data_IF_049760991364
#
_entry.id   IF_049760991364
#
_cell.length_a   1.000
_cell.length_b   1.000
_cell.length_c   1.000
_cell.angle_alpha   90.00
_cell.angle_beta   90.00
_cell.angle_gamma   90.00
#
_symmetry.space_group_name_H-M   'P 1'
#
loop_
_entity.id
_entity.type
_entity.pdbx_description
1 polymer ?
#
# COMPACT_ATOMS: atom_id res chain seq x y z
N UNK A 1 12.09 20.51 -2.67
CA UNK A 1 13.01 20.65 -3.57
C UNK A 1 11.85 20.91 -4.63
N UNK A 2 12.82 21.58 -5.77
CA UNK A 2 12.22 22.11 -7.18
C UNK A 2 12.84 21.45 -8.28
N UNK A 3 12.76 20.40 -8.79
CA UNK A 3 13.73 19.87 -9.70
C UNK A 3 12.36 19.76 -11.42
N UNK A 4 12.08 20.88 -12.11
CA UNK A 4 13.73 21.37 -13.18
C UNK A 4 14.12 19.96 -13.39
N UNK A 5 13.24 19.51 -14.88
CA UNK A 5 14.07 18.89 -16.03
C UNK A 5 15.01 17.33 -15.79
N UNK A 6 14.65 16.14 -16.51
CA UNK A 6 15.74 15.13 -16.16
C UNK A 6 16.39 15.91 -17.45
N UNK A 7 18.30 16.51 -16.55
CA UNK A 7 18.88 17.12 -17.62
C UNK A 7 19.71 16.00 -18.01
N UNK A 8 19.28 15.48 -19.09
CA UNK A 8 19.96 14.37 -20.04
C UNK A 8 21.47 15.16 -20.73
N UNK A 9 22.93 14.87 -19.95
CA UNK A 9 23.67 15.21 -20.54
C UNK A 9 23.92 14.10 -21.80
N UNK A 10 23.89 15.00 -23.02
CA UNK A 10 24.25 13.54 -24.25
C UNK A 10 24.88 13.35 -24.66
N UNK A 11 26.05 13.71 -23.90
CA UNK A 11 27.48 13.48 -23.93
C UNK A 11 28.23 11.86 -22.76
N UNK A 12 27.36 11.66 -22.34
CA UNK A 12 27.55 10.19 -21.52
C UNK A 12 25.93 10.59 -20.52
N UNK A 13 25.62 9.41 -20.91
CA UNK A 13 24.13 8.77 -20.75
C UNK A 13 24.07 8.77 -19.19
N UNK A 14 24.09 9.54 -18.38
CA UNK A 14 24.12 9.51 -16.69
C UNK A 14 22.77 10.13 -16.24
N UNK A 15 21.84 9.25 -15.82
CA UNK A 15 20.65 10.14 -15.34
C UNK A 15 20.93 9.77 -13.90
N UNK A 16 20.00 10.64 -13.21
CA UNK A 16 20.10 10.87 -11.79
C UNK A 16 18.39 10.17 -11.49
N UNK A 17 18.24 9.42 -10.57
CA UNK A 17 17.40 8.59 -10.14
C UNK A 17 17.25 8.37 -8.64
N UNK A 18 16.27 9.56 -8.36
CA UNK A 18 16.32 9.83 -6.72
C UNK A 18 16.80 8.62 -5.68
N UNK A 19 16.39 7.26 -5.79
CA UNK A 19 16.56 6.15 -5.24
C UNK A 19 17.39 5.46 -5.38
N UNK A 20 18.06 5.46 -6.80
CA UNK A 20 18.99 4.56 -7.72
C UNK A 20 20.19 5.51 -7.65
N UNK A 21 20.18 6.38 -7.13
CA UNK A 21 21.09 7.74 -7.17
C UNK A 21 21.89 7.79 -8.69
N UNK A 22 23.17 8.23 -9.24
CA UNK A 22 23.32 8.38 -10.58
C UNK A 22 22.98 7.02 -11.27
N UNK A 23 22.93 7.14 -11.77
CA UNK A 23 23.16 5.84 -12.87
C UNK A 23 23.92 5.45 -13.91
N UNK A 24 24.79 5.15 -14.51
CA UNK A 24 25.27 5.17 -15.71
C UNK A 24 24.49 3.95 -16.68
N UNK A 25 24.84 4.43 -18.05
CA UNK A 25 24.45 3.56 -18.73
C UNK A 25 25.75 2.78 -19.27
N UNK A 26 25.74 1.63 -19.16
CA UNK A 26 26.56 0.48 -20.00
C UNK A 26 26.15 0.00 -20.67
N UNK A 27 26.67 -0.52 -21.84
CA UNK A 27 26.23 -1.21 -23.02
C UNK A 27 24.62 -0.88 -23.16
N UNK A 28 23.68 -1.66 -22.90
CA UNK A 28 21.85 -1.70 -22.83
C UNK A 28 21.40 -1.59 -21.75
N UNK A 29 22.34 -1.96 -20.65
CA UNK A 29 21.74 -1.54 -19.40
C UNK A 29 22.20 -0.14 -18.52
N UNK A 30 21.51 0.42 -17.56
CA UNK A 30 22.36 1.03 -16.53
C UNK A 30 22.96 0.73 -15.21
N UNK A 31 23.78 1.13 -14.54
CA UNK A 31 24.70 0.78 -13.26
C UNK A 31 24.35 1.81 -12.47
N UNK A 32 23.69 1.14 -11.08
CA UNK A 32 23.58 2.45 -10.05
C UNK A 32 24.81 2.88 -9.58
N UNK A 33 25.52 3.66 -9.46
CA UNK A 33 26.74 4.25 -8.87
C UNK A 33 26.31 3.73 -7.17
N UNK A 34 25.93 4.35 -6.72
CA UNK A 34 25.13 4.36 -5.28
C UNK A 34 24.97 3.49 -4.72
N UNK A 35 24.51 1.96 -5.41
CA UNK A 35 23.81 0.87 -5.23
C UNK A 35 24.78 -0.35 -5.31
N UNK A 36 25.65 -0.26 -6.65
CA UNK A 36 26.88 -1.06 -6.96
C UNK A 36 25.77 -1.89 -7.95
N UNK A 37 24.41 -1.71 -8.60
CA UNK A 37 23.69 -2.64 -9.27
C UNK A 37 23.38 -2.62 -10.46
N UNK A 38 23.22 -3.55 -11.24
CA UNK A 38 23.13 -3.57 -12.49
C UNK A 38 21.28 -3.16 -12.57
N UNK A 39 20.55 -2.63 -13.55
CA UNK A 39 19.32 -2.20 -13.25
C UNK A 39 19.27 -1.97 -14.63
N UNK A 40 18.30 -2.93 -15.46
CA UNK A 40 17.98 -3.28 -17.23
C UNK A 40 17.14 -2.33 -17.28
N UNK A 41 17.15 -1.89 -18.70
CA UNK A 41 16.34 -0.73 -19.39
C UNK A 41 14.96 -0.93 -19.05
N UNK A 42 14.41 -2.41 -19.37
CA UNK A 42 13.26 -2.46 -19.06
C UNK A 42 12.36 -2.25 -17.17
N UNK A 43 13.29 -2.51 -16.48
CA UNK A 43 13.55 -2.02 -15.06
C UNK A 43 13.53 -0.81 -15.21
N UNK A 44 14.35 0.23 -15.69
CA UNK A 44 13.60 1.06 -15.67
C UNK A 44 12.55 2.15 -15.94
N UNK A 45 12.16 1.81 -17.20
CA UNK A 45 10.99 2.11 -17.78
C UNK A 45 10.02 1.58 -17.67
N UNK A 46 9.67 0.28 -17.14
CA UNK A 46 8.19 -0.22 -16.23
C UNK A 46 8.48 0.76 -14.63
N UNK A 47 9.20 0.94 -13.82
CA UNK A 47 9.85 0.92 -12.60
C UNK A 47 9.54 2.63 -12.22
N UNK A 48 10.58 3.30 -12.79
CA UNK A 48 11.36 4.39 -12.54
C UNK A 48 11.17 6.04 -13.48
N UNK A 49 11.24 5.57 -14.53
CA UNK A 49 10.15 6.60 -15.90
C UNK A 49 9.29 7.00 -15.31
N UNK A 50 8.73 8.13 -14.87
CA UNK A 50 7.47 8.95 -14.58
C UNK A 50 6.20 8.28 -15.42
N UNK A 51 5.30 8.37 -14.75
CA UNK A 51 3.76 8.52 -15.21
C UNK A 51 3.75 9.39 -16.10
N UNK A 52 4.07 9.18 -17.66
CA UNK A 52 3.32 10.00 -18.61
C UNK A 52 1.83 10.50 -18.12
N UNK A 53 2.01 11.77 -17.41
CA UNK A 53 0.50 12.11 -17.09
C UNK A 53 -0.11 11.93 -18.16
N UNK A 54 -1.43 12.26 -18.81
CA UNK A 54 -2.12 12.18 -19.32
C UNK A 54 -1.97 13.97 -20.15
N UNK A 55 -2.14 14.37 -21.30
CA UNK A 55 -1.92 15.39 -22.22
C UNK A 55 -3.11 16.39 -21.66
N UNK A 56 -3.97 15.72 -20.49
CA UNK A 56 -5.31 16.60 -19.90
C UNK A 56 -4.36 17.52 -19.35
N UNK A 57 -4.66 18.63 -20.07
CA UNK A 57 -4.01 20.53 -19.58
C UNK A 57 -5.12 20.85 -18.66
N UNK A 58 -6.45 20.26 -18.48
CA UNK A 58 -7.30 20.99 -17.73
C UNK A 58 -7.11 20.17 -16.19
N UNK A 59 -6.98 18.92 -16.33
CA UNK A 59 -6.65 18.71 -14.99
C UNK A 59 -5.31 19.07 -14.06
N UNK A 60 -4.13 18.77 -15.18
CA UNK A 60 -2.61 19.66 -15.08
C UNK A 60 -3.07 21.34 -14.84
N UNK A 61 -4.15 21.89 -15.31
CA UNK A 61 -4.06 23.19 -14.87
C UNK A 61 -5.18 23.42 -13.63
N UNK A 62 -5.84 22.51 -13.18
CA UNK A 62 -6.53 22.26 -11.92
C UNK A 62 -5.53 21.87 -10.27
N UNK A 63 -4.84 20.96 -10.53
CA UNK A 63 -3.98 20.30 -9.79
C UNK A 63 -2.81 21.23 -9.98
N UNK A 64 -2.55 22.67 -10.58
CA UNK A 64 -1.95 23.70 -10.15
C UNK A 64 -2.40 24.50 -10.24
N UNK A 65 -3.52 24.83 -10.12
CA UNK A 65 -4.43 25.67 -9.21
C UNK A 65 -5.03 25.68 -8.25
N UNK A 66 -4.89 24.11 -7.19
CA UNK A 66 -4.95 23.69 -5.97
C UNK A 66 -3.96 23.94 -5.27
N UNK A 67 -2.71 23.56 -6.01
CA UNK A 67 -1.33 23.24 -5.38
C UNK A 67 -1.02 24.52 -4.98
N UNK A 68 -1.21 26.35 -6.00
CA UNK A 68 -1.28 27.33 -5.23
C UNK A 68 -1.74 27.74 -4.45
N UNK A 69 -3.36 27.21 -4.29
CA UNK A 69 -3.78 27.75 -2.92
C UNK A 69 -3.24 27.31 -1.71
N UNK A 70 -2.86 26.11 -1.68
CA UNK A 70 -2.56 25.38 -0.62
C UNK A 70 -1.22 25.56 -0.25
N UNK A 71 -0.14 25.88 -0.89
CA UNK A 71 1.00 26.73 -0.70
C UNK A 71 1.02 28.22 -0.22
N UNK A 72 -0.23 29.07 -0.61
CA UNK A 72 -0.69 30.33 -0.45
C UNK A 72 -0.88 29.85 1.22
N UNK A 73 -1.61 28.81 1.70
CA UNK A 73 -2.30 28.76 3.10
C UNK A 73 -0.95 28.31 3.93
N UNK A 74 -0.39 26.93 3.15
CA UNK A 74 0.52 26.32 4.26
C UNK A 74 1.97 26.88 4.34
N UNK A 75 1.78 28.40 3.52
CA UNK A 75 3.23 29.19 4.11
C UNK A 75 3.06 30.18 5.44
N UNK A 76 1.92 30.07 5.66
CA UNK A 76 1.82 31.11 6.73
C UNK A 76 1.66 30.40 7.85
N UNK A 77 1.64 28.30 8.16
CA UNK A 77 1.61 27.86 9.65
C UNK A 77 3.03 27.24 9.62
N UNK A 78 3.59 27.48 8.82
CA UNK A 78 5.42 26.34 8.89
C UNK A 78 5.74 26.65 9.91
N UNK A 79 5.61 27.75 10.83
CA UNK A 79 6.12 27.88 11.99
C UNK A 79 5.78 27.36 13.07
N UNK A 80 4.66 25.94 13.37
CA UNK A 80 3.97 25.70 14.55
C UNK A 80 4.10 24.21 13.97
N UNK A 81 3.97 23.43 13.05
CA UNK A 81 3.79 21.83 13.48
C UNK A 81 4.92 21.39 13.72
N UNK A 82 5.57 21.11 15.38
CA UNK A 82 6.06 19.96 16.08
C UNK A 82 4.99 19.06 15.84
N UNK A 83 5.44 17.70 15.35
CA UNK A 83 4.28 16.69 15.83
C UNK A 83 3.60 16.92 14.67
N UNK A 84 3.11 16.41 13.13
CA UNK A 84 2.27 15.90 12.11
C UNK A 84 1.85 14.84 12.58
N UNK A 85 0.53 15.29 12.94
CA UNK A 85 -0.87 14.29 13.11
C UNK A 85 -1.57 14.98 11.94
N UNK A 86 -1.50 13.68 11.17
CA UNK A 86 -2.57 13.60 9.59
C UNK A 86 -4.14 13.98 10.14
N UNK A 87 -4.46 14.61 9.51
CA UNK A 87 -6.16 14.48 9.47
C UNK A 87 -6.96 13.22 9.60
N UNK A 88 -7.75 13.43 10.80
CA UNK A 88 -8.17 11.73 10.33
C UNK A 88 -9.84 11.89 10.47
N UNK A 89 -10.33 10.81 9.89
CA UNK A 89 -11.90 10.78 9.93
C UNK A 89 -12.20 9.62 10.78
N UNK A 90 -13.41 10.15 11.14
CA UNK A 90 -13.98 9.46 11.65
C UNK A 90 -14.69 7.80 10.47
N UNK A 91 -14.98 7.03 11.13
CA UNK A 91 -15.63 5.99 10.26
C UNK A 91 -17.06 5.79 10.50
N UNK A 92 -18.01 6.38 10.31
CA UNK A 92 -19.18 6.25 10.62
C UNK A 92 -20.26 5.16 10.91
N UNK A 93 -19.81 4.24 10.79
CA UNK A 93 -20.32 2.85 10.60
C UNK A 93 -21.09 2.46 9.13
N UNK A 94 -21.77 1.12 8.83
CA UNK A 94 -22.50 0.89 8.09
C UNK A 94 -21.16 0.65 6.61
N UNK A 95 -20.38 0.86 6.73
CA UNK A 95 -19.33 1.22 5.54
C UNK A 95 -19.58 2.56 5.08
N UNK A 96 -19.93 3.28 5.86
CA UNK A 96 -19.84 5.05 4.76
C UNK A 96 -19.10 6.09 5.67
N UNK A 97 -18.79 6.87 4.97
CA UNK A 97 -17.23 7.61 5.08
C UNK A 97 -17.86 8.94 4.87
N UNK A 98 -17.06 10.07 5.13
CA UNK A 98 -17.53 11.18 5.17
C UNK A 98 -16.20 11.73 4.21
N UNK A 99 -15.67 10.99 2.72
CA UNK A 99 -15.35 11.43 1.30
C UNK A 99 -15.86 10.68 0.34
N UNK A 100 -15.70 11.90 -0.78
CA UNK A 100 -16.36 11.59 -2.07
C UNK A 100 -16.58 9.78 -2.54
N UNK A 101 -15.71 9.57 -2.63
CA UNK A 101 -15.17 7.86 -2.83
C UNK A 101 -14.44 6.81 -1.74
N UNK A 102 -14.85 5.69 -1.89
CA UNK A 102 -14.28 4.71 -0.96
C UNK A 102 -14.65 3.22 -2.08
N UNK A 103 -13.40 2.46 -1.62
CA UNK A 103 -13.54 0.83 -2.32
C UNK A 103 -14.56 0.16 -1.68
N UNK A 104 -15.17 -0.61 -2.07
CA UNK A 104 -16.36 -1.81 -1.72
C UNK A 104 -15.49 -2.02 -0.13
N UNK A 105 -16.44 -2.73 0.38
CA UNK A 105 -16.15 -3.03 1.71
C UNK A 105 -14.98 -2.61 2.39
N UNK A 106 -15.09 -1.34 2.44
CA UNK A 106 -13.39 -0.31 3.14
C UNK A 106 -13.67 -0.15 4.32
N UNK A 107 -14.82 -0.79 4.94
CA UNK A 107 -15.28 -0.83 6.70
C UNK A 107 -13.49 -1.59 7.00
N UNK A 108 -13.60 -2.75 6.23
CA UNK A 108 -12.49 -4.07 6.27
C UNK A 108 -11.20 -3.22 7.10
N UNK A 109 -10.44 -2.17 5.89
CA UNK A 109 -9.59 -1.06 6.53
C UNK A 109 -10.17 -0.42 7.73
N UNK A 110 -10.94 -0.04 7.68
CA UNK A 110 -11.17 1.33 8.95
C UNK A 110 -11.19 0.50 10.29
N UNK A 111 -11.30 -0.53 10.52
CA UNK A 111 -12.18 -0.98 11.91
C UNK A 111 -11.23 -2.12 12.38
N UNK A 112 -10.56 -2.33 11.56
CA UNK A 112 -9.01 -3.53 11.92
C UNK A 112 -8.78 -2.67 13.15
N UNK A 113 -8.40 -3.80 14.06
CA UNK A 113 -7.30 -3.59 15.28
C UNK A 113 -5.14 -3.60 14.53
N UNK A 114 -4.64 -2.95 14.28
CA UNK A 114 -3.64 -3.19 13.15
C UNK A 114 -2.80 -3.74 13.87
N UNK A 115 -2.89 -3.82 15.63
CA UNK A 115 -1.20 -5.05 16.35
C UNK A 115 -1.92 -5.98 16.88
N UNK A 116 -2.96 -6.40 16.56
CA UNK A 116 -4.00 -8.01 16.76
C UNK A 116 -4.58 -8.61 15.25
N UNK A 117 -4.65 -7.59 14.29
CA UNK A 117 -5.25 -8.11 13.24
C UNK A 117 -4.58 -7.85 11.64
N UNK A 118 -3.82 -7.12 11.62
CA UNK A 118 -3.17 -6.44 10.33
C UNK A 118 -1.63 -6.77 10.58
N UNK A 119 -1.46 -7.25 11.58
CA UNK A 119 -0.30 -7.53 11.91
C UNK A 119 1.29 -6.88 11.67
N UNK A 120 1.55 -5.60 12.64
CA UNK A 120 2.43 -5.23 12.50
C UNK A 120 3.83 -5.93 13.07
N UNK A 121 4.83 -5.76 12.22
CA UNK A 121 5.96 -6.22 12.07
C UNK A 121 7.08 -5.42 12.00
N UNK A 122 8.06 -5.42 13.25
CA UNK A 122 9.29 -4.64 13.41
C UNK A 122 10.65 -5.68 13.43
N UNK A 123 11.80 -5.09 12.80
CA UNK A 123 12.83 -5.88 13.12
C UNK A 123 13.54 -5.79 13.97
N UNK A 124 13.22 -5.58 15.07
CA UNK A 124 13.47 -5.46 16.49
C UNK A 124 13.84 -7.23 17.45
N UNK A 125 13.14 -7.70 16.78
CA UNK A 125 13.61 -9.09 17.40
C UNK A 125 14.85 -10.09 16.21
N UNK A 126 15.12 -9.23 15.58
CA UNK A 126 16.44 -9.52 15.13
C UNK A 126 18.08 -8.68 15.84
N UNK A 127 18.01 -8.16 16.60
CA UNK A 127 18.52 -7.45 17.53
C UNK A 127 18.93 -6.16 16.66
N UNK A 128 17.79 -6.02 15.60
CA UNK A 128 18.26 -4.79 14.73
C UNK A 128 17.16 -3.38 15.61
N UNK A 129 17.85 -1.82 14.93
CA UNK A 129 17.22 -1.04 15.02
C UNK A 129 15.68 -1.00 15.09
N UNK A 130 14.81 -0.65 15.79
CA UNK A 130 13.36 -0.73 15.47
C UNK A 130 13.11 0.13 14.12
N UNK A 131 12.91 -0.82 12.62
CA UNK A 131 13.04 -0.92 11.69
C UNK A 131 11.40 -1.37 11.31
N UNK A 132 10.82 -0.70 10.84
CA UNK A 132 9.54 -1.55 10.79
C UNK A 132 9.55 -1.78 9.70
N UNK A 133 8.64 -3.34 8.93
CA UNK A 133 8.92 -3.48 7.65
C UNK A 133 7.28 -3.58 6.70
N UNK A 134 7.04 -2.18 6.64
CA UNK A 134 5.80 -1.76 6.62
C UNK A 134 5.08 -1.85 5.37
N UNK A 135 5.57 -2.15 4.29
CA UNK A 135 5.70 -2.30 2.89
C UNK A 135 5.06 -3.74 2.58
N UNK A 136 5.23 -4.65 3.40
CA UNK A 136 5.45 -5.94 3.69
C UNK A 136 4.35 -6.24 4.38
N UNK A 137 3.56 -5.41 5.59
CA UNK A 137 2.73 -5.82 6.23
C UNK A 137 1.34 -4.80 6.02
N UNK A 138 1.58 -4.06 4.63
CA UNK A 138 0.72 -3.27 3.61
C UNK A 138 0.41 -4.50 2.82
N UNK A 139 1.45 -4.92 2.42
CA UNK A 139 1.56 -6.13 1.36
C UNK A 139 0.64 -7.14 1.39
N UNK A 140 0.54 -7.75 2.59
CA UNK A 140 0.03 -9.00 3.48
C UNK A 140 -1.80 -8.73 3.23
N UNK A 141 -1.69 -7.50 4.02
CA UNK A 141 -3.26 -6.92 3.93
C UNK A 141 -3.87 -6.64 2.54
N UNK A 142 -3.15 -6.35 1.81
CA UNK A 142 -3.48 -5.97 0.42
C UNK A 142 -3.81 -7.51 -0.10
N UNK A 143 -3.36 -8.26 -0.45
CA UNK A 143 -3.38 -9.58 -0.23
C UNK A 143 -4.76 -10.24 0.25
N UNK A 144 -4.56 -10.37 1.59
CA UNK A 144 -6.16 -10.72 2.47
C UNK A 144 -7.37 -10.06 2.03
N UNK A 145 -7.22 -8.70 1.69
CA UNK A 145 -8.57 -7.92 1.10
C UNK A 145 -9.15 -8.72 -0.25
N UNK A 146 -7.78 -8.91 -1.13
CA UNK A 146 -8.30 -9.34 -2.28
C UNK A 146 -9.24 -11.02 -2.41
N UNK A 147 -8.53 -12.26 -1.50
CA UNK A 147 -8.87 -13.02 -1.37
C UNK A 147 -10.09 -13.08 -0.90
N UNK A 148 -10.37 -11.99 0.45
CA UNK A 148 -11.65 -11.86 1.05
C UNK A 148 -12.44 -11.17 0.32
N UNK A 149 -12.50 -10.61 -0.60
CA UNK A 149 -13.67 -9.85 -1.41
C UNK A 149 -13.74 -9.46 -3.20
N UNK A 150 -12.31 -9.95 -3.28
CA UNK A 150 -12.45 -10.02 -4.88
C UNK A 150 -12.18 -11.29 -5.46
N UNK A 151 -11.14 -12.58 -5.19
CA UNK A 151 -11.40 -13.92 -5.72
C UNK A 151 -10.37 -14.68 -4.39
N UNK A 152 -11.06 -15.00 -4.11
CA UNK A 152 -10.52 -16.59 -3.02
C UNK A 152 -8.96 -17.76 -3.86
N UNK A 153 -8.26 -17.22 -5.04
CA UNK A 153 -7.52 -18.16 -5.55
C UNK A 153 -6.26 -17.64 -5.22
N UNK A 154 -5.93 -15.94 -4.23
CA UNK A 154 -4.71 -15.96 -3.80
C UNK A 154 -3.76 -16.90 -2.90
N UNK A 155 -4.37 -17.24 -1.44
CA UNK A 155 -4.05 -18.25 -0.87
C UNK A 155 -4.33 -19.52 -1.38
N UNK A 156 -3.39 -20.69 -1.61
CA UNK A 156 -4.29 -21.84 -1.35
C UNK A 156 -4.61 -22.31 0.11
N UNK A 157 -5.24 -23.12 0.34
CA UNK A 157 -5.51 -23.98 1.46
C UNK A 157 -4.22 -24.09 2.94
N UNK A 158 -3.59 -24.56 2.19
CA UNK A 158 -1.89 -24.71 2.55
C UNK A 158 -1.50 -23.56 3.52
N UNK A 159 -1.42 -22.77 1.93
CA UNK A 159 -0.53 -21.26 2.01
C UNK A 159 -1.70 -20.48 3.26
N UNK A 160 -2.97 -20.99 3.15
CA UNK A 160 -4.00 -20.36 3.89
C UNK A 160 -4.04 -20.72 5.36
N UNK A 161 -4.30 -21.85 5.65
CA UNK A 161 -3.79 -22.70 7.23
C UNK A 161 -2.21 -22.42 7.58
N UNK A 162 -1.40 -21.83 6.98
CA UNK A 162 0.32 -21.52 7.45
C UNK A 162 0.19 -20.08 7.71
N UNK A 163 -0.63 -19.52 7.36
CA UNK A 163 -0.65 -17.38 7.78
C UNK A 163 -1.70 -17.21 8.61
N UNK A 164 -2.90 -17.64 8.28
CA UNK A 164 -4.54 -16.99 8.57
C UNK A 164 -5.13 -18.11 9.16
N UNK A 165 -5.82 -17.18 10.38
CA UNK A 165 -6.19 -17.90 11.49
C UNK A 165 -8.12 -17.19 11.79
N UNK A 166 -9.03 -17.69 12.16
CA UNK A 166 -10.12 -16.80 12.54
C UNK A 166 -9.89 -15.81 13.49
N UNK A 167 -10.90 -14.77 13.93
CA UNK A 167 -10.74 -14.46 14.81
C UNK A 167 -11.40 -14.43 16.09
N UNK A 168 -11.10 -14.26 17.35
CA UNK A 168 -11.64 -14.84 18.34
C UNK A 168 -13.18 -14.05 18.91
N UNK A 169 -13.35 -12.85 18.30
CA UNK A 169 -14.20 -11.72 18.16
C UNK A 169 -15.32 -11.63 17.44
N UNK A 170 -15.84 -13.28 17.45
CA UNK A 170 -17.15 -14.01 16.36
C UNK A 170 -18.53 -12.88 16.98
N UNK A 171 -18.65 -12.44 17.43
CA UNK A 171 -19.91 -11.83 18.06
C UNK A 171 -19.90 -10.09 17.70
N UNK A 172 -18.83 -9.56 17.04
CA UNK A 172 -18.85 -8.36 16.32
C UNK A 172 -18.73 -8.72 14.91
N UNK A 173 -19.48 -8.03 14.00
CA UNK A 173 -19.43 -7.78 12.28
C UNK A 173 -18.12 -7.41 12.32
N UNK A 174 -18.13 -6.07 12.62
CA UNK A 174 -16.71 -5.21 12.14
C UNK A 174 -14.84 -6.13 12.79
N UNK A 175 -14.92 -7.12 13.34
CA UNK A 175 -13.90 -7.85 14.05
C UNK A 175 -14.60 -9.19 13.24
N UNK A 176 -15.48 -9.79 12.63
CA UNK A 176 -15.15 -11.30 11.98
C UNK A 176 -14.86 -11.84 10.90
N UNK A 177 -13.53 -10.93 10.46
CA UNK A 177 -12.67 -11.31 9.39
C UNK A 177 -11.69 -12.28 10.23
N UNK A 178 -11.03 -13.09 9.25
CA UNK A 178 -10.11 -13.65 9.59
C UNK A 178 -8.49 -12.93 10.04
N UNK A 179 -7.75 -13.43 10.51
CA UNK A 179 -6.63 -12.21 11.24
C UNK A 179 -5.08 -13.22 10.58
N UNK A 180 -4.05 -12.46 10.93
CA UNK A 180 -2.95 -13.37 10.48
C UNK A 180 -2.11 -13.88 11.74
N UNK A 181 -1.20 -15.13 11.29
CA UNK A 181 -0.97 -15.54 12.66
C UNK A 181 0.74 -15.40 13.18
N UNK A 182 0.83 -15.17 14.10
CA UNK A 182 2.56 -14.74 14.28
C UNK A 182 2.91 -13.43 14.85
N UNK A 183 1.82 -12.62 14.76
CA UNK A 183 1.88 -11.04 15.01
C UNK A 183 1.60 -10.70 16.01
N UNK A 184 1.14 -11.38 17.34
CA UNK A 184 1.36 -10.55 18.26
C UNK A 184 2.04 -10.15 19.47
N UNK A 185 2.53 -9.36 20.18
CA UNK A 185 3.03 -8.84 20.81
C UNK A 185 4.02 -9.70 21.66
N UNK A 186 3.04 -10.66 22.14
CA UNK A 186 4.09 -11.81 22.82
C UNK A 186 4.55 -12.36 22.11
N UNK A 187 4.60 -13.38 20.64
CA UNK A 187 5.02 -13.92 19.53
C UNK A 187 6.35 -14.23 19.91
N UNK A 188 7.26 -15.83 19.76
CA UNK A 188 8.61 -15.93 19.82
C UNK A 188 9.18 -14.88 18.72
N UNK A 189 10.41 -14.96 18.43
CA UNK A 189 11.28 -14.16 17.33
C UNK A 189 11.10 -15.64 16.14
N UNK A 190 10.96 -16.97 16.45
CA UNK A 190 10.53 -18.04 15.69
C UNK A 190 9.22 -17.88 14.82
N UNK A 191 8.08 -17.35 15.74
CA UNK A 191 6.52 -17.19 15.62
C UNK A 191 6.72 -16.02 14.30
N UNK A 192 7.50 -14.85 14.54
CA UNK A 192 7.72 -13.77 13.90
C UNK A 192 8.42 -13.89 12.82
N UNK A 193 9.35 -14.49 12.72
CA UNK A 193 10.21 -15.16 11.48
C UNK A 193 9.27 -16.23 10.37
N UNK A 194 8.29 -16.71 11.00
CA UNK A 194 7.11 -17.56 10.49
C UNK A 194 6.09 -16.92 10.19
N UNK A 195 5.87 -15.55 10.17
CA UNK A 195 4.58 -14.64 9.98
C UNK A 195 5.00 -14.44 8.57
N UNK A 196 3.54 -14.27 7.76
CA UNK A 196 3.42 -13.49 6.56
C UNK A 196 4.11 -12.47 5.83
N UNK A 197 3.99 -11.49 6.51
CA UNK A 197 4.93 -10.17 6.29
C UNK A 197 6.77 -10.57 6.48
N UNK A 198 7.02 -11.33 7.08
CA UNK A 198 8.39 -11.55 7.34
C UNK A 198 8.65 -12.37 5.72
N UNK A 199 8.27 -13.53 5.70
CA UNK A 199 8.04 -14.15 4.60
C UNK A 199 8.06 -13.28 3.07
N UNK A 200 7.15 -12.69 3.02
CA UNK A 200 7.33 -11.63 1.82
C UNK A 200 8.66 -10.79 1.91
N UNK A 201 8.93 -10.15 2.94
CA UNK A 201 10.10 -9.46 3.11
C UNK A 201 11.50 -10.51 2.80
N UNK A 202 11.57 -11.96 3.19
CA UNK A 202 12.37 -13.08 2.66
C UNK A 202 12.43 -12.80 1.62
N UNK A 203 11.47 -13.10 0.27
CA UNK A 203 11.00 -13.06 -0.57
C UNK A 203 11.78 -11.96 -2.00
N UNK A 204 11.84 -10.81 -0.73
CA UNK A 204 12.36 -9.80 -1.77
C UNK A 204 13.78 -9.26 -1.00
N UNK A 205 14.49 -10.33 -1.00
CA UNK A 205 15.80 -10.39 -0.85
C UNK A 205 16.09 -9.17 0.58
N UNK A 206 15.11 -9.22 1.68
CA UNK A 206 15.10 -8.57 3.15
C UNK A 206 15.42 -6.97 2.35
N UNK A 207 14.93 -6.86 1.19
CA UNK A 207 15.02 -5.13 1.47
C UNK A 207 14.09 -4.42 1.81
N UNK A 208 14.22 -3.46 2.38
CA UNK A 208 13.94 -1.99 2.76
C UNK A 208 13.18 -0.98 2.32
N UNK A 209 12.03 -0.35 2.60
CA UNK A 209 11.48 0.34 1.30
C UNK A 209 10.90 -0.01 0.10
N UNK A 210 10.38 -0.43 -0.14
CA UNK A 210 9.87 -1.01 -2.11
C UNK A 210 9.37 0.05 -2.54
N UNK A 211 10.58 0.61 -3.35
CA UNK A 211 10.64 1.38 -4.37
C UNK A 211 10.11 1.32 -5.38
N UNK A 212 10.54 0.10 -6.00
CA UNK A 212 10.24 -0.84 -7.03
C UNK A 212 9.31 -1.70 -7.32
N UNK A 213 9.03 -2.14 -8.66
CA UNK A 213 7.59 -3.45 -8.91
C UNK A 213 9.12 -4.44 -8.42
N UNK A 214 10.40 -4.64 -8.66
CA UNK A 214 11.21 -5.50 -8.43
C UNK A 214 11.21 -6.47 -6.84
N UNK A 215 10.64 -5.33 -6.47
CA UNK A 215 10.68 -5.97 -4.73
C UNK A 215 9.38 -6.89 -4.77
N UNK A 216 8.27 -5.84 -5.09
CA UNK A 216 6.49 -6.49 -4.88
C UNK A 216 6.62 -7.63 -5.74
N UNK A 217 6.81 -7.38 -6.76
CA UNK A 217 6.82 -8.55 -7.47
C UNK A 217 7.36 -10.11 -7.19
N UNK A 218 8.99 -10.34 -6.62
CA UNK A 218 9.02 -11.64 -5.91
C UNK A 218 8.19 -11.75 -4.90
N UNK A 219 8.20 -11.00 -4.24
CA UNK A 219 7.33 -11.08 -2.83
C UNK A 219 5.71 -11.31 -2.77
N UNK A 220 5.16 -10.77 -4.34
CA UNK A 220 3.83 -11.47 -4.08
C UNK A 220 3.77 -12.82 -5.29
N UNK A 221 4.70 -13.26 -5.70
CA UNK A 221 4.44 -14.55 -6.62
C UNK A 221 5.32 -15.42 -5.82
N UNK A 222 5.61 -15.21 -4.56
CA UNK A 222 6.50 -16.24 -3.55
C UNK A 222 4.88 -16.65 -2.80
N UNK A 223 3.53 -16.07 -2.42
CA UNK A 223 2.22 -16.24 -2.18
C UNK A 223 1.31 -16.44 -3.60
N UNK A 224 1.17 -16.37 -4.41
CA UNK A 224 0.59 -16.25 -5.72
C UNK A 224 0.88 -17.32 -6.44
N UNK A 225 0.89 -18.53 -6.72
CA UNK A 225 1.57 -19.55 -7.50
C UNK A 225 0.79 -19.62 -8.71
N UNK A 226 1.49 -20.81 -9.34
CA UNK A 226 0.77 -21.63 -10.20
C UNK A 226 0.27 -20.92 -11.09
N UNK A 227 -0.99 -21.86 -11.54
CA UNK A 227 -2.17 -21.10 -12.70
C UNK A 227 -3.13 -19.84 -12.10
N UNK A 228 -2.75 -19.86 -10.56
CA UNK A 228 -3.53 -18.63 -9.57
C UNK A 228 -2.78 -17.17 -10.11
N UNK A 229 -1.16 -17.40 -10.54
CA UNK A 229 -0.86 -15.92 -10.74
C UNK A 229 -1.46 -15.32 -12.38
N UNK A 230 -1.95 -15.94 -13.09
CA UNK A 230 -2.27 -15.86 -14.17
C UNK A 230 -3.89 -14.68 -14.22
N UNK A 231 -4.18 -15.01 -13.12
CA UNK A 231 -5.93 -14.98 -12.75
C UNK A 231 -5.61 -13.23 -11.93
N UNK A 232 -4.29 -12.44 -12.10
CA UNK A 232 -3.91 -11.93 -11.82
C UNK A 232 -3.33 -10.66 -12.37
N UNK A 233 -3.24 -9.58 -11.86
CA UNK A 233 -2.89 -8.22 -13.03
C UNK A 233 -2.00 -7.65 -11.63
N UNK A 234 -0.58 -7.50 -12.00
CA UNK A 234 0.07 -6.41 -10.61
C UNK A 234 0.63 -5.08 -11.48
N UNK A 235 0.37 -4.34 -10.68
CA UNK A 235 1.04 -3.03 -11.43
C UNK A 235 1.26 -2.01 -9.96
N UNK A 236 2.38 -1.31 -10.98
CA UNK A 236 3.23 -0.15 -9.99
C UNK A 236 4.14 0.09 -10.36
N UNK A 237 4.44 1.75 -10.11
CA UNK A 237 5.24 2.76 -10.75
C UNK A 237 5.36 3.73 -9.54
N UNK A 238 6.72 4.27 -9.78
CA UNK A 238 6.92 5.91 -9.55
C UNK A 238 6.34 6.69 -9.68
N UNK A 239 6.13 7.56 -8.65
CA UNK A 239 5.09 8.53 -9.15
C UNK A 239 3.52 8.31 -8.96
N UNK A 240 3.50 7.33 -8.13
CA UNK A 240 2.50 6.36 -8.05
C UNK A 240 0.95 7.10 -7.93
N UNK A 241 0.38 8.60 -7.57
CA UNK A 241 -0.45 9.22 -6.86
C UNK A 241 -1.83 9.01 -8.14
N UNK A 242 -1.34 9.69 -8.95
CA UNK A 242 -2.42 9.43 -10.60
C UNK A 242 -3.03 8.23 -10.56
N UNK A 243 -2.30 7.19 -10.66
CA UNK A 243 -2.55 5.72 -11.01
C UNK A 243 -3.10 5.64 -9.50
N UNK A 244 -2.50 5.77 -8.33
CA UNK A 244 -3.43 5.38 -6.85
C UNK A 244 -4.66 6.07 -7.49
N UNK A 245 -4.65 7.22 -7.62
CA UNK A 245 -6.49 7.80 -7.79
C UNK A 245 -6.82 6.83 -8.93
N UNK A 246 -6.75 6.76 -10.05
CA UNK A 246 -7.34 5.97 -10.77
C UNK A 246 -8.08 4.46 -10.32
N UNK A 247 -6.80 4.09 -9.45
CA UNK A 247 -7.28 3.08 -8.84
C UNK A 247 -8.49 2.96 -7.68
N UNK A 248 -8.47 3.72 -7.44
CA UNK A 248 -9.11 3.99 -6.23
C UNK A 248 -10.96 4.84 -6.55
N UNK A 249 -10.08 5.43 -7.55
CA UNK A 249 -12.27 5.71 -8.31
C UNK A 249 -12.28 4.37 -8.89
N UNK A 250 -11.28 3.25 -9.23
CA UNK A 250 -12.40 2.08 -9.69
C UNK A 250 -12.90 1.54 -8.68
N UNK A 251 -12.83 1.55 -7.58
CA UNK A 251 -12.70 0.28 -6.01
C UNK A 251 -11.69 -0.11 -6.37
N UNK A 252 -10.25 0.19 -6.69
CA UNK A 252 -9.49 -1.30 -6.49
C UNK A 252 -8.54 -0.15 -5.38
N UNK A 253 -8.44 -1.05 -3.72
CA UNK A 253 -6.91 -0.23 -3.22
C UNK A 253 -5.72 -0.80 -3.46
N UNK A 254 -5.01 0.59 -3.13
CA UNK A 254 -3.81 0.51 -3.34
C UNK A 254 -2.66 0.55 -2.24
N UNK A 255 -1.48 0.66 -2.52
CA UNK A 255 -0.39 0.16 -1.44
C UNK A 255 0.20 1.70 -2.20
N UNK A 256 0.80 2.78 -1.34
CA UNK A 256 1.07 4.07 -1.55
C UNK A 256 2.35 4.45 -0.70
N UNK A 257 3.65 3.88 -1.21
CA UNK A 257 4.63 4.06 0.30
C UNK A 257 4.94 5.68 0.16
N UNK A 258 5.35 6.47 1.11
CA UNK A 258 6.00 7.94 1.08
C UNK A 258 6.77 8.16 0.63
N UNK A 259 7.12 9.32 -0.09
CA UNK A 259 8.83 9.83 -0.39
C UNK A 259 9.40 10.43 0.65
N UNK A 260 10.47 10.36 0.56
CA UNK A 260 11.25 10.93 1.92
C UNK A 260 11.07 12.48 2.33
N UNK A 261 10.62 12.31 3.14
CA UNK A 261 10.92 14.08 3.81
C UNK A 261 11.88 14.37 4.83
N UNK A 262 13.06 14.73 4.64
CA UNK A 262 14.04 15.22 5.53
C UNK A 262 14.39 15.06 7.13
N UNK A 263 12.85 14.39 7.47
CA UNK A 263 13.42 13.77 9.08
C UNK A 263 11.93 12.89 9.54
N UNK A 264 11.08 12.45 8.51
CA UNK A 264 10.38 11.35 8.40
C UNK A 264 10.91 10.10 8.18
N UNK A 265 10.55 8.84 8.83
CA UNK A 265 10.60 7.76 8.54
C UNK A 265 9.91 7.20 7.69
N UNK A 266 10.10 6.50 6.32
CA UNK A 266 9.45 6.09 4.94
C UNK A 266 8.42 5.21 5.43
N UNK A 267 7.07 5.45 5.22
CA UNK A 267 6.25 4.22 5.28
C UNK A 267 5.33 4.25 4.38
N UNK A 268 4.42 3.03 4.61
CA UNK A 268 3.44 2.25 3.45
C UNK A 268 2.05 1.97 3.98
N UNK A 269 1.24 3.06 3.01
CA UNK A 269 0.01 3.17 3.85
C UNK A 269 -0.95 2.68 2.68
N UNK A 270 -1.83 2.06 3.01
CA UNK A 270 -3.35 1.19 2.34
C UNK A 270 -4.00 2.48 1.91
N UNK A 271 -4.29 3.09 0.65
CA UNK A 271 -5.00 4.20 -0.11
C UNK A 271 -6.41 3.08 -0.38
N UNK A 272 -7.51 3.28 0.60
CA UNK A 272 -8.72 2.63 0.01
C UNK A 272 -10.00 3.98 -0.17
N UNK A 273 -9.38 4.61 -0.17
CA UNK A 273 -10.56 5.84 -0.61
C UNK A 273 -9.91 7.13 -0.90
N UNK A 274 -10.73 8.51 -1.61
CA UNK A 274 -10.52 9.59 -1.87
C UNK A 274 -11.36 10.84 -1.78
N UNK A 275 -11.16 11.51 -1.33
CA UNK A 275 -11.76 12.67 -1.32
C UNK A 275 -12.02 13.91 -2.16
N UNK A 276 -12.52 14.36 -3.02
CA UNK A 276 -12.43 15.35 -4.41
C UNK A 276 -12.37 16.42 -3.39
N UNK A 277 -13.01 16.98 -2.58
CA UNK A 277 -13.04 18.34 -1.78
C UNK A 277 -12.07 18.94 -1.80
N UNK A 278 -11.39 17.65 -0.66
CA UNK A 278 -9.78 17.92 -0.29
C UNK A 278 -9.00 17.60 -0.61
N UNK A 279 -9.01 17.02 -1.60
CA UNK A 279 -7.40 16.36 -2.84
C UNK A 279 -6.70 15.48 -1.76
N UNK A 280 -7.44 14.95 -1.07
CA UNK A 280 -6.71 13.65 -0.06
C UNK A 280 -7.37 12.55 -0.38
N UNK A 281 -6.20 11.33 -0.27
CA UNK A 281 -6.72 9.80 -0.26
C UNK A 281 -7.32 9.78 1.50
N UNK A 282 -7.96 8.70 1.47
CA UNK A 282 -8.50 8.08 2.75
C UNK A 282 -7.67 6.83 2.78
N UNK A 283 -6.64 6.10 3.82
CA UNK A 283 -6.29 5.28 3.51
C UNK A 283 -5.68 5.05 5.48
N UNK A 284 -5.08 3.18 5.29
CA UNK A 284 -4.73 2.83 6.57
C UNK A 284 -3.53 2.84 6.82
N UNK A 285 -2.97 3.28 8.03
CA UNK A 285 -1.37 3.24 8.02
C UNK A 285 -0.69 1.63 8.59
N UNK A 286 -1.93 0.99 9.08
CA UNK A 286 -1.55 -0.33 8.62
C UNK A 286 -0.41 -0.99 10.00
N UNK A 287 -0.33 -0.18 11.15
CA UNK A 287 0.33 -0.21 12.16
C UNK A 287 -0.72 1.02 13.45
N UNK A 288 -0.54 0.65 14.89
CA UNK A 288 -0.99 1.27 16.20
C UNK A 288 -2.76 0.73 15.96
N UNK A 289 -3.18 1.82 16.16
CA UNK A 289 -4.85 1.60 16.44
C UNK A 289 -5.93 1.73 15.75
N UNK A 290 -7.00 1.38 15.52
CA UNK A 290 -8.09 1.64 14.53
C UNK A 290 -8.52 3.19 13.69
N UNK A 291 -7.76 3.82 14.81
CA UNK A 291 -8.27 5.47 14.41
C UNK A 291 -6.89 5.86 13.53
N UNK A 292 -5.87 4.90 13.23
CA UNK A 292 -4.38 5.17 12.36
C UNK A 292 -5.19 4.63 10.86
N UNK A 293 -6.18 3.90 11.17
CA UNK A 293 -6.72 3.08 9.30
C UNK A 293 -7.70 4.21 8.96
N UNK A 294 -7.79 5.72 9.50
CA UNK A 294 -8.95 6.25 8.66
C UNK A 294 -8.24 7.53 8.30
N UNK A 295 -6.95 7.84 8.02
CA UNK A 295 -6.15 8.97 7.92
C UNK A 295 -6.26 9.69 6.24
N UNK A 296 -6.44 10.92 6.78
CA UNK A 296 -6.61 11.46 4.84
C UNK A 296 -4.64 11.79 4.49
N UNK A 297 -4.52 11.89 3.54
CA UNK A 297 -3.00 11.82 3.12
C UNK A 297 -3.21 12.69 1.91
N UNK A 298 -2.39 13.95 2.10
CA UNK A 298 -2.19 15.04 0.86
C UNK A 298 -1.42 14.81 0.32
N UNK A 299 -1.14 14.63 -1.51
CA UNK A 299 -0.51 14.21 -2.66
C UNK A 299 0.26 15.39 -2.38
N UNK A 300 -0.18 16.22 -2.02
CA UNK A 300 0.84 17.90 -2.29
C UNK A 300 2.43 18.03 -1.75
N UNK A 301 1.86 17.25 -0.56
CA UNK A 301 2.62 17.57 0.62
C UNK A 301 3.55 16.06 1.13
N UNK A 302 3.19 15.51 0.57
CA UNK A 302 4.05 13.79 1.30
C UNK A 302 3.49 12.95 -0.01
N UNK A 303 2.63 13.08 -1.08
CA UNK A 303 2.63 11.59 -1.75
C UNK A 303 4.06 12.17 -3.17
N UNK A 304 4.40 12.91 -3.33
CA UNK A 304 5.05 13.47 -4.83
C UNK A 304 6.64 12.51 -4.41
N UNK A 305 6.54 11.71 -5.88
CA UNK A 305 7.70 10.52 -6.03
C UNK A 305 7.39 9.08 -4.95
N UNK A 306 6.02 9.13 -4.46
CA UNK A 306 5.95 7.84 -3.79
C UNK A 306 5.63 6.32 -4.81
N UNK A 307 5.91 5.54 -4.65
CA UNK A 307 5.76 4.02 -5.09
C UNK A 307 4.23 3.55 -4.95
N UNK A 308 3.34 3.35 -6.27
CA UNK A 308 2.70 2.66 -6.07
C UNK A 308 2.59 1.01 -6.37
N UNK A 309 1.38 0.59 -5.71
CA UNK A 309 1.60 -1.29 -5.96
C UNK A 309 0.18 -1.55 -5.80
N UNK A 310 -0.62 -1.90 -6.73
CA UNK A 310 -2.04 -2.60 -6.67
C UNK A 310 -1.93 -4.12 -7.12
N UNK A 311 -2.99 -4.58 -7.03
CA UNK A 311 -3.38 -6.28 -7.78
C UNK A 311 -5.17 -6.06 -7.86
N UNK A 312 -5.22 -6.59 -9.37
CA UNK A 312 -6.75 -6.54 -9.98
C UNK A 312 -6.56 -7.97 -10.43
N UNK A 313 -8.16 -8.24 -9.82
CA UNK A 313 -8.76 -9.91 -10.20
C UNK A 313 -8.49 -9.27 -11.84
N UNK A 314 -7.97 -10.22 -13.02
CA UNK A 314 -8.31 -11.07 -14.57
C UNK A 314 -9.73 -11.63 -14.87
N UNK A 315 -9.93 -11.98 -13.98
CA UNK A 315 -10.80 -13.17 -13.71
C UNK A 315 -12.53 -12.44 -13.93
N UNK A 316 -12.70 -13.27 -14.87
CA UNK A 316 -14.23 -13.29 -15.18
C UNK A 316 -15.32 -13.94 -14.22
N UNK A 317 -14.92 -15.18 -13.78
CA UNK A 317 -15.78 -16.26 -12.78
C UNK A 317 -15.16 -15.73 -11.44
N UNK A 318 -15.25 -14.92 -10.80
CA UNK A 318 -14.63 -14.58 -9.65
C UNK A 318 -15.59 -15.57 -8.47
N UNK A 319 -14.71 -16.57 -7.45
CA UNK A 319 -15.08 -17.00 -6.17
C UNK A 319 -14.97 -16.62 -5.24
N UNK A 320 -16.04 -16.35 -4.24
CA UNK A 320 -15.38 -16.19 -2.62
C UNK A 320 -16.00 -17.24 -2.26
N UNK A 321 -15.13 -17.78 -1.02
CA UNK A 321 -14.93 -18.67 0.00
C UNK A 321 -16.11 -18.62 1.14
N UNK A 322 -15.93 -19.25 2.38
CA UNK A 322 -17.40 -18.51 3.08
C UNK A 322 -16.10 -18.32 4.12
N UNK A 323 -15.41 -17.13 4.36
CA UNK A 323 -13.95 -17.47 5.51
C UNK A 323 -14.41 -16.23 6.94
N UNK A 324 -15.35 -15.54 6.58
CA UNK A 324 -15.80 -14.77 7.81
C UNK A 324 -16.72 -15.56 9.00
N UNK A 325 -16.30 -15.73 10.18
CA UNK A 325 -16.47 -15.95 10.96
C UNK A 325 -17.74 -15.50 11.64
N UNK A 326 -19.34 -15.94 12.06
CA UNK A 326 -20.25 -14.46 12.94
C UNK A 326 -20.93 -15.93 13.68
N UNK A 327 -21.25 -15.42 14.75
CA UNK A 327 -22.05 -15.97 15.76
C UNK A 327 -22.08 -17.24 15.25
N UNK A 328 -21.37 -18.29 15.47
CA UNK A 328 -20.55 -19.60 15.38
C UNK A 328 -21.15 -19.68 13.27
N UNK A 329 -21.54 -19.35 12.56
CA UNK A 329 -21.66 -19.19 11.44
C UNK A 329 -20.30 -19.02 10.00
N UNK A 330 -20.37 -19.04 8.88
CA UNK A 330 -19.45 -18.75 8.11
C UNK A 330 -20.38 -18.25 7.20
N UNK A 331 -19.51 -16.96 6.83
CA UNK A 331 -19.71 -15.68 5.24
C UNK A 331 -18.51 -15.39 4.65
N UNK A 332 -19.09 -15.47 3.37
CA UNK A 332 -18.22 -14.47 2.53
C UNK A 332 -18.01 -12.82 2.79
N UNK A 333 -17.39 -12.21 2.62
CA UNK A 333 -17.49 -11.05 2.59
C UNK A 333 -18.21 -10.03 2.65
N UNK A 334 -18.64 -10.14 1.16
CA UNK A 334 -19.93 -9.60 0.66
C UNK A 334 -21.20 -9.70 1.50
N UNK A 335 -21.57 -10.87 2.19
CA UNK A 335 -22.45 -11.57 3.17
C UNK A 335 -22.28 -10.33 3.97
N UNK A 336 -20.71 -11.25 4.64
CA UNK A 336 -20.95 -9.42 5.95
C UNK A 336 -20.88 -7.94 5.93
N UNK A 337 -20.96 -7.50 4.94
CA UNK A 337 -20.69 -6.29 4.35
C UNK A 337 -21.98 -6.06 3.99
N UNK A 338 -22.79 -6.71 3.58
CA UNK A 338 -24.43 -6.62 3.82
C UNK A 338 -25.42 -6.43 5.29
N UNK A 339 -24.41 -6.98 5.83
CA UNK A 339 -25.10 -7.02 7.39
C UNK A 339 -24.64 -6.08 7.78
N UNK A 340 -23.35 -5.32 7.97
CA UNK A 340 -22.74 -4.24 8.40
C UNK A 340 -23.69 -2.92 7.92
N UNK A 341 -24.04 -3.27 6.36
CA UNK A 341 -24.95 -1.96 6.04
C UNK A 341 -26.01 -1.77 6.43
N UNK A 342 -26.65 -3.06 7.14
CA UNK A 342 -28.63 -3.16 7.61
C UNK A 342 -28.49 -2.96 8.88
N UNK A 343 -27.55 -3.32 9.81
CA UNK A 343 -27.53 -2.93 11.05
C UNK A 343 -27.23 -1.11 11.42
#
# INVERSE_FOLDING_TARGET
>A
MRFNEINIDKSKEIIYAHQLGFLIKKDNDYYSIDQEKQISIDELKTNLEPIELPSDNNFIKEEIRKRNIEISTSSNERSVFSSYEFPKLDYVGKNKFNVSHVVDHAWWFATRKNDEEAGYLDLKFEDKPKVGICEYVALSELLLYNHLFVDSSIFDSLTWDKYIKNNRYDDDLEHSSPIFKGLNYFSSAEEKRNSLPYKLFEAADKSLNLWTSSYYWPATNSIIKGESIKKWNLDGKYGGYYRAWEYILKGVPVILSSAMMWHDTNHAYIMYGYDSNSDMFLGSQCFGRSDSNTVLYSYWIKAWGSYFFTIESKNNNKKLDKLFTYKGSKYTGKEITKMIENN
#
